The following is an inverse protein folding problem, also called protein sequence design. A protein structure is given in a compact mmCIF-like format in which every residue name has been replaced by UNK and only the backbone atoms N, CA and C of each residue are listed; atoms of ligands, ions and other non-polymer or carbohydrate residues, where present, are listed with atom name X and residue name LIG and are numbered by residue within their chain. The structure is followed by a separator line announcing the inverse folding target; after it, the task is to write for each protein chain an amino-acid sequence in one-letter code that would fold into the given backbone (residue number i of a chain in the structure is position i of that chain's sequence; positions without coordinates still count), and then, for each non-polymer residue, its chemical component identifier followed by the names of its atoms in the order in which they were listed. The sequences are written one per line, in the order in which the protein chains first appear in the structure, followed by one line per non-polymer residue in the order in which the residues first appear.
data_IF_908034272350
#
_entry.id   IF_908034272350
#
_cell.length_a   1.000
_cell.length_b   1.000
_cell.length_c   1.000
_cell.angle_alpha   90.00
_cell.angle_beta   90.00
_cell.angle_gamma   90.00
#
_symmetry.space_group_name_H-M   'P 1'
#
loop_
_entity.id
_entity.type
_entity.pdbx_description
1 polymer ?
#
# COMPACT_ATOMS: atom_id res chain seq x y z
N UNK A 1 -3.26 -2.70 53.99
CA UNK A 1 -3.62 -1.88 53.10
C UNK A 1 -2.88 -2.76 51.75
N UNK A 2 -3.84 -3.29 50.73
CA UNK A 2 -5.37 -3.28 50.63
C UNK A 2 -5.36 -4.65 49.53
N UNK A 3 -5.95 -5.97 50.13
CA UNK A 3 -7.20 -6.89 49.04
C UNK A 3 -7.07 -6.28 47.64
N UNK A 4 -6.87 -7.55 47.26
CA UNK A 4 -7.82 -8.37 46.56
C UNK A 4 -9.36 -7.36 45.82
N UNK A 5 -9.28 -7.56 44.83
CA UNK A 5 -10.81 -7.75 43.78
C UNK A 5 -11.18 -6.58 43.17
N UNK A 6 -10.85 -6.29 42.12
CA UNK A 6 -12.30 -6.39 41.08
C UNK A 6 -11.67 -6.79 39.80
N UNK A 7 -12.46 -7.93 39.74
CA UNK A 7 -12.37 -8.81 38.08
C UNK A 7 -14.06 -8.31 37.68
N UNK A 8 -12.93 -8.40 36.17
CA UNK A 8 -14.15 -8.83 34.87
C UNK A 8 -15.69 -7.76 34.84
N UNK A 9 -16.03 -7.71 33.42
CA UNK A 9 -16.21 -9.09 32.98
C UNK A 9 -15.53 -9.31 31.62
N UNK A 10 -15.38 -10.12 31.41
CA UNK A 10 -16.06 -11.92 30.76
C UNK A 10 -17.36 -10.73 30.18
N UNK A 11 -16.81 -10.92 28.39
CA UNK A 11 -18.08 -10.38 27.19
C UNK A 11 -17.35 -11.00 26.25
N UNK A 12 -17.46 -12.25 25.78
CA UNK A 12 -17.22 -12.90 24.64
C UNK A 12 -18.05 -13.95 24.95
N UNK A 13 -19.76 -13.93 25.34
CA UNK A 13 -20.59 -14.70 25.09
C UNK A 13 -20.37 -15.19 23.75
N UNK A 14 -20.27 -16.55 23.23
CA UNK A 14 -19.87 -17.03 21.89
C UNK A 14 -21.38 -16.66 21.14
N UNK A 15 -21.88 -15.27 20.96
CA UNK A 15 -23.09 -14.67 20.02
C UNK A 15 -22.62 -14.80 18.54
N UNK A 16 -23.09 -15.58 17.70
CA UNK A 16 -23.16 -16.29 16.58
C UNK A 16 -22.33 -15.60 15.90
N UNK A 17 -21.39 -15.99 14.99
CA UNK A 17 -20.27 -14.89 14.37
C UNK A 17 -19.17 -16.37 13.73
N UNK A 18 -19.60 -17.06 12.91
CA UNK A 18 -18.70 -17.68 12.02
C UNK A 18 -17.33 -17.39 11.93
N UNK A 19 -17.64 -16.29 11.32
CA UNK A 19 -16.53 -15.59 10.25
C UNK A 19 -15.71 -14.79 11.61
N UNK A 20 -16.24 -14.13 12.91
CA UNK A 20 -14.83 -13.77 13.93
C UNK A 20 -14.42 -14.90 14.45
N UNK A 21 -14.72 -15.82 14.91
CA UNK A 21 -14.42 -16.95 15.50
C UNK A 21 -13.29 -18.04 14.59
N UNK A 22 -13.31 -18.29 13.28
CA UNK A 22 -12.74 -18.30 12.47
C UNK A 22 -11.86 -17.50 11.93
N UNK A 23 -11.47 -16.06 12.30
CA UNK A 23 -10.40 -15.25 12.41
C UNK A 23 -9.58 -15.37 13.68
N UNK A 24 -10.31 -15.33 14.72
CA UNK A 24 -9.58 -15.57 15.85
C UNK A 24 -8.87 -16.73 15.69
N UNK A 25 -8.72 -17.75 15.15
CA UNK A 25 -8.61 -19.19 15.20
C UNK A 25 -7.27 -19.11 14.06
N UNK A 26 -7.64 -18.14 13.19
CA UNK A 26 -6.87 -18.86 11.31
C UNK A 26 -6.09 -17.36 12.15
N UNK A 27 -5.87 -16.32 12.91
CA UNK A 27 -5.60 -15.30 12.96
C UNK A 27 -3.98 -14.93 11.92
N UNK A 28 -3.37 -16.15 12.06
CA UNK A 28 -1.93 -15.95 12.32
C UNK A 28 -1.94 -16.27 10.62
N UNK A 29 -2.36 -17.39 10.10
CA UNK A 29 -2.48 -17.90 8.71
C UNK A 29 -3.19 -16.69 7.76
N UNK A 30 -4.47 -16.15 8.35
CA UNK A 30 -4.66 -15.21 7.76
C UNK A 30 -3.56 -13.80 7.59
N UNK A 31 -2.97 -13.54 8.49
CA UNK A 31 -1.88 -12.36 8.91
C UNK A 31 -0.99 -12.48 7.77
N UNK A 32 0.08 -14.33 7.91
CA UNK A 32 1.07 -14.32 6.97
C UNK A 32 0.38 -14.49 5.48
N UNK A 33 -0.75 -14.53 5.00
CA UNK A 33 -1.37 -14.93 3.42
C UNK A 33 -1.20 -13.30 2.87
N UNK A 34 -2.28 -12.25 3.63
CA UNK A 34 -2.28 -11.02 3.53
C UNK A 34 -0.91 -9.85 3.34
N UNK A 35 0.29 -10.23 4.36
CA UNK A 35 1.65 -10.41 4.43
C UNK A 35 2.22 -10.38 2.51
N UNK A 36 2.09 -11.97 2.52
CA UNK A 36 2.90 -12.42 1.44
C UNK A 36 1.48 -11.75 -0.25
N UNK A 37 0.43 -11.68 -0.09
CA UNK A 37 -0.27 -10.93 -1.12
C UNK A 37 0.16 -9.72 -1.40
N UNK A 38 0.32 -9.02 -0.29
CA UNK A 38 1.05 -7.48 -0.12
C UNK A 38 2.20 -7.31 -0.94
N UNK A 39 3.45 -8.06 -0.63
CA UNK A 39 4.45 -8.07 -0.95
C UNK A 39 4.18 -8.35 -2.28
N UNK A 40 3.70 -9.35 -3.01
CA UNK A 40 4.14 -9.49 -4.28
C UNK A 40 2.99 -8.74 -5.16
N UNK A 41 2.22 -8.15 -4.68
CA UNK A 41 1.96 -6.51 -5.05
C UNK A 41 2.88 -5.70 -5.26
N UNK A 42 3.34 -5.69 -4.46
CA UNK A 42 4.45 -4.55 -3.98
C UNK A 42 5.42 -4.74 -5.45
N UNK A 43 5.49 -6.10 -5.01
CA UNK A 43 7.11 -6.22 -6.05
C UNK A 43 6.54 -6.08 -8.09
N UNK A 44 5.18 -6.88 -8.34
CA UNK A 44 4.59 -6.68 -9.55
C UNK A 44 4.61 -5.47 -9.89
N UNK A 45 4.34 -4.12 -9.05
CA UNK A 45 3.90 -3.26 -9.23
C UNK A 45 5.98 -2.31 -9.44
N UNK A 46 6.58 -2.69 -8.79
CA UNK A 46 7.95 -2.41 -9.26
C UNK A 46 8.62 -2.87 -10.16
N UNK A 47 8.72 -4.22 -10.16
CA UNK A 47 9.21 -4.76 -11.46
C UNK A 47 9.17 -4.36 -12.49
N UNK A 48 7.96 -3.29 -13.37
CA UNK A 48 7.57 -3.01 -14.44
C UNK A 48 8.51 -1.41 -14.55
N UNK A 49 8.31 -0.91 -13.30
CA UNK A 49 8.96 0.14 -12.99
C UNK A 49 10.47 0.27 -12.82
N UNK A 50 11.21 -0.75 -12.67
CA UNK A 50 13.12 -1.02 -12.86
C UNK A 50 13.41 -1.08 -14.23
N UNK A 51 12.91 -1.35 -15.03
CA UNK A 51 13.35 -1.17 -16.79
C UNK A 51 13.08 0.14 -17.36
N UNK A 52 12.60 0.76 -17.13
CA UNK A 52 11.91 2.13 -17.66
C UNK A 52 11.48 3.09 -16.12
N UNK A 53 12.77 3.72 -15.49
CA UNK A 53 12.43 4.45 -14.38
C UNK A 53 12.43 5.54 -15.13
N UNK A 54 12.58 6.09 -16.22
CA UNK A 54 12.43 6.97 -17.09
C UNK A 54 10.86 8.00 -16.76
N UNK A 55 9.78 6.28 -17.13
CA UNK A 55 8.51 6.52 -17.65
C UNK A 55 7.70 6.32 -16.47
N UNK A 56 8.25 6.26 -15.04
CA UNK A 56 7.46 6.46 -14.18
C UNK A 56 7.76 8.22 -13.43
N UNK A 57 8.91 8.89 -13.93
CA UNK A 57 8.92 10.12 -13.87
C UNK A 57 8.08 10.95 -14.36
N UNK A 58 7.89 10.50 -15.93
CA UNK A 58 6.76 10.77 -16.85
C UNK A 58 5.89 10.93 -16.30
N UNK A 59 5.06 10.05 -15.64
CA UNK A 59 4.39 9.73 -14.94
C UNK A 59 3.49 10.64 -14.00
N UNK A 60 5.34 11.05 -12.89
CA UNK A 60 4.68 11.49 -11.81
C UNK A 60 5.16 13.30 -12.26
N UNK A 61 5.21 13.66 -13.41
CA UNK A 61 5.11 14.65 -14.06
C UNK A 61 3.80 15.39 -14.10
N UNK A 62 3.01 14.22 -14.84
CA UNK A 62 1.81 13.90 -15.39
C UNK A 62 0.92 14.77 -13.87
N UNK A 63 1.27 14.46 -13.16
CA UNK A 63 0.35 14.73 -11.88
C UNK A 63 0.14 16.40 -11.96
N UNK A 64 1.57 16.94 -12.52
CA UNK A 64 1.05 18.75 -11.93
C UNK A 64 1.40 18.83 -10.50
N UNK A 65 1.83 18.01 -9.24
CA UNK A 65 1.84 18.43 -8.34
C UNK A 65 2.89 18.84 -7.56
N UNK A 66 4.43 18.20 -7.65
CA UNK A 66 5.64 18.51 -7.51
C UNK A 66 6.23 19.21 -8.69
N UNK A 67 6.82 20.28 -7.64
CA UNK A 67 8.22 20.73 -9.05
C UNK A 67 8.98 19.88 -9.40
N UNK A 68 9.38 20.65 -10.44
CA UNK A 68 10.52 20.06 -11.76
C UNK A 68 11.67 18.94 -10.61
N UNK A 69 12.36 19.91 -9.96
CA UNK A 69 13.54 19.00 -9.65
C UNK A 69 12.89 18.14 -8.49
N UNK A 70 11.61 17.55 -8.21
CA UNK A 70 11.67 16.74 -7.24
C UNK A 70 10.84 15.40 -8.39
N UNK A 71 10.40 15.84 -9.20
CA UNK A 71 9.69 15.26 -9.98
C UNK A 71 10.39 13.85 -10.81
N UNK A 72 11.68 14.34 -11.00
CA UNK A 72 12.75 12.84 -11.08
C UNK A 72 13.20 11.61 -10.26
N UNK A 73 13.43 12.96 -8.96
CA UNK A 73 13.49 12.04 -7.44
C UNK A 73 12.38 11.12 -7.26
N UNK A 74 11.60 11.99 -7.18
CA UNK A 74 10.81 10.69 -6.85
C UNK A 74 9.80 9.58 -7.62
N UNK A 75 9.97 10.08 -8.68
CA UNK A 75 9.72 8.98 -10.21
C UNK A 75 10.87 7.86 -9.65
N UNK A 76 12.05 8.07 -9.64
CA UNK A 76 13.01 7.07 -9.36
C UNK A 76 12.85 6.46 -7.93
N UNK A 77 13.01 7.16 -7.01
CA UNK A 77 12.35 6.87 -5.70
C UNK A 77 11.33 5.86 -5.27
N UNK A 78 10.72 6.11 -5.77
CA UNK A 78 9.07 4.98 -5.85
C UNK A 78 8.73 3.71 -6.36
N UNK A 79 10.00 3.47 -7.12
CA UNK A 79 9.83 1.71 -7.00
C UNK A 79 10.82 1.29 -6.43
N UNK A 80 12.03 1.87 -5.92
CA UNK A 80 12.89 1.31 -5.06
C UNK A 80 12.10 0.95 -3.25
N UNK A 81 11.31 2.16 -3.14
CA UNK A 81 10.42 1.95 -1.53
C UNK A 81 9.95 1.10 -1.78
N UNK A 82 8.89 0.63 -2.96
CA UNK A 82 8.07 -0.44 -3.23
C UNK A 82 8.72 -1.79 -3.09
N UNK A 83 9.89 -2.37 -3.60
CA UNK A 83 10.28 -2.67 -3.89
C UNK A 83 11.20 -3.28 -2.19
N UNK A 84 11.67 -2.64 -1.67
CA UNK A 84 11.78 -2.57 -0.04
C UNK A 84 10.86 -2.66 0.73
N UNK A 85 9.95 -2.44 0.25
CA UNK A 85 8.65 -2.58 1.19
C UNK A 85 8.07 -3.61 1.20
N UNK A 86 7.94 -3.97 -0.03
CA UNK A 86 8.00 -5.47 -0.26
C UNK A 86 8.74 -6.86 0.33
N UNK A 87 10.21 -6.56 0.52
CA UNK A 87 11.23 -7.25 1.15
C UNK A 87 11.04 -7.37 2.01
N UNK A 88 10.93 -6.57 2.97
CA UNK A 88 10.57 -6.31 4.30
C UNK A 88 9.29 -7.23 4.50
N UNK A 89 8.40 -7.34 4.17
CA UNK A 89 7.13 -8.09 4.50
C UNK A 89 7.13 -9.42 4.52
N UNK A 90 8.37 -9.90 3.07
CA UNK A 90 8.71 -11.41 2.78
C UNK A 90 9.10 -11.60 4.51
N UNK A 91 10.55 -11.00 4.54
CA UNK A 91 11.25 -10.91 5.67
C UNK A 91 10.55 -10.60 7.09
N UNK A 92 9.60 -10.33 7.26
CA UNK A 92 8.62 -9.76 8.29
C UNK A 92 9.24 -9.35 9.55
N UNK A 93 10.53 -8.57 9.08
CA UNK A 93 10.78 -7.12 9.80
C UNK A 93 10.13 -6.30 10.43
N UNK A 94 9.58 -5.56 11.15
CA UNK A 94 8.73 -4.58 10.82
C UNK A 94 7.51 -4.60 10.82
N UNK A 95 6.63 -5.47 10.97
CA UNK A 95 5.76 -5.71 9.87
C UNK A 95 4.20 -4.99 10.32
N UNK A 96 4.27 -4.39 11.40
CA UNK A 96 3.40 -3.57 11.71
C UNK A 96 3.67 -1.80 10.76
N UNK A 97 5.12 -1.21 11.28
CA UNK A 97 5.41 -0.27 10.36
C UNK A 97 5.66 -0.56 8.82
N UNK A 98 6.16 -1.74 8.03
CA UNK A 98 5.84 -1.73 6.82
C UNK A 98 4.59 -1.70 6.13
N UNK A 99 3.87 -2.00 6.70
CA UNK A 99 1.94 -2.12 7.07
C UNK A 99 1.17 -0.84 6.33
N UNK A 100 2.03 -0.05 7.62
CA UNK A 100 1.43 0.98 7.81
C UNK A 100 1.89 2.02 6.39
N UNK A 101 3.34 2.10 6.62
CA UNK A 101 3.75 2.98 5.21
C UNK A 101 3.51 2.23 3.75
N UNK A 102 3.31 0.84 3.77
CA UNK A 102 2.41 0.40 2.61
C UNK A 102 1.33 1.31 2.22
N UNK A 103 0.29 1.17 3.29
CA UNK A 103 -1.21 1.91 3.47
C UNK A 103 -0.62 3.28 3.23
N UNK A 104 -0.28 4.07 3.76
CA UNK A 104 0.15 5.31 3.19
C UNK A 104 0.43 5.54 1.97
N UNK A 105 1.42 5.18 1.45
CA UNK A 105 1.83 4.76 0.05
C UNK A 105 0.61 4.22 -0.96
N UNK A 106 -0.28 3.85 -0.91
CA UNK A 106 -1.39 3.19 -1.40
C UNK A 106 -2.39 4.54 -1.60
N UNK A 107 -2.27 5.18 -0.48
CA UNK A 107 -3.64 6.55 -0.30
C UNK A 107 -2.82 7.31 -1.22
N UNK A 108 -1.40 7.71 -0.42
CA UNK A 108 -0.81 8.77 -1.56
C UNK A 108 -1.33 8.63 -3.17
N UNK A 109 -0.69 7.13 -3.38
CA UNK A 109 -0.86 7.29 -5.16
C UNK A 109 -2.64 7.19 -5.32
N UNK A 110 -3.42 6.50 -4.67
CA UNK A 110 -4.79 6.62 -4.95
C UNK A 110 -5.33 8.10 -5.11
N UNK A 111 -4.82 9.13 -3.68
CA UNK A 111 -4.93 10.40 -3.79
C UNK A 111 -4.61 11.11 -5.01
N UNK A 112 -3.28 10.89 -5.44
CA UNK A 112 -2.81 11.35 -7.00
C UNK A 112 -4.22 10.90 -8.15
N UNK A 113 -4.69 9.59 -8.32
CA UNK A 113 -5.38 8.86 -9.46
C UNK A 113 -6.77 10.26 -9.55
N UNK A 114 -7.23 10.35 -8.03
CA UNK A 114 -8.15 11.05 -7.62
C UNK A 114 -7.96 12.39 -8.14
N UNK A 115 -7.35 13.34 -7.93
CA UNK A 115 -6.87 14.69 -7.91
C UNK A 115 -6.78 14.52 -9.53
N UNK A 116 -5.94 13.70 -10.53
CA UNK A 116 -5.69 14.02 -11.84
C UNK A 116 -7.64 13.84 -12.61
N UNK A 117 -8.46 13.00 -11.83
CA UNK A 117 -9.89 12.61 -12.37
C UNK A 117 -10.30 14.18 -12.11
N UNK A 118 -10.61 14.85 -11.01
CA UNK A 118 -11.02 15.96 -10.25
C UNK A 118 -10.27 17.06 -11.53
N UNK A 119 -9.29 16.86 -11.66
CA UNK A 119 -8.80 18.43 -12.44
C UNK A 119 -9.26 17.75 -14.39
N UNK A 120 -9.91 16.63 -14.19
CA UNK A 120 -10.35 16.18 -15.92
C UNK A 120 -8.73 16.09 -17.03
N UNK A 121 -7.82 15.40 -15.97
CA UNK A 121 -7.27 15.10 -16.84
C UNK A 121 -6.94 13.46 -17.11
N UNK A 122 -7.26 13.09 -18.20
CA UNK A 122 -7.26 11.48 -18.42
C UNK A 122 -5.94 10.81 -18.50
N UNK A 123 -5.38 9.73 -17.62
CA UNK A 123 -4.34 9.08 -17.40
C UNK A 123 -4.30 7.53 -17.53
N UNK A 124 -3.83 6.97 -18.35
CA UNK A 124 -3.72 5.32 -18.58
C UNK A 124 -2.80 4.90 -17.66
N UNK A 125 -3.75 4.14 -16.33
CA UNK A 125 -2.95 4.03 -15.28
C UNK A 125 -1.87 2.41 -15.45
N UNK A 126 -1.62 2.51 -16.11
CA UNK A 126 -0.60 1.48 -16.58
C UNK A 126 0.25 0.59 -15.54
N UNK A 127 -0.15 -0.87 -15.45
CA UNK A 127 0.21 -1.32 -14.49
C UNK A 127 1.78 -1.25 -14.14
N UNK A 128 2.36 -1.14 -13.19
CA UNK A 128 4.10 -0.98 -13.40
C UNK A 128 4.81 0.25 -13.62
N UNK A 129 4.25 1.28 -14.49
CA UNK A 129 4.63 2.76 -14.74
C UNK A 129 4.56 2.83 -16.12
N UNK A 130 4.06 2.24 -16.87
CA UNK A 130 3.96 2.39 -18.10
C UNK A 130 2.74 3.16 -18.22
N UNK A 131 2.21 3.85 -17.62
CA UNK A 131 0.89 5.10 -17.65
C UNK A 131 1.28 6.36 -18.29
N UNK A 132 0.37 7.01 -18.59
CA UNK A 132 0.82 8.27 -19.06
C UNK A 132 -0.41 9.62 -19.71
N UNK A 133 -0.58 10.25 -19.39
CA UNK A 133 -1.61 11.10 -19.96
C UNK A 133 -1.71 10.64 -21.81
N UNK A 134 -3.61 10.80 -21.64
CA UNK A 134 -3.57 10.44 -22.63
C UNK A 134 -5.00 11.52 -23.09
N UNK A 135 -5.19 11.48 -24.61
CA UNK A 135 -6.44 12.45 -25.11
C UNK A 135 -8.18 11.94 -24.07
N UNK A 136 -8.59 13.26 -23.52
CA UNK A 136 -9.62 13.25 -23.05
C UNK A 136 -10.87 12.64 -24.07
N UNK A 137 -11.54 11.68 -24.03
CA UNK A 137 -12.58 10.91 -24.99
C UNK A 137 -14.10 11.92 -24.43
#
# INVERSE_FOLDING_TARGET
MTSMASQAPAKDAPTGGGLRGFVDTNQQWISLVMRVLLAVMWFWYSVGKLGSPESNAQSVRDFRILPESLVTTFGYAQPYFELALGLLLILGLGTRLVAIMSALLLLVYIGGIISLGARGIAISCGCGGSGGAVAPG
#
